data_IF_811596178394
#
_entry.id   IF_811596178394
#
_cell.length_a   1.000
_cell.length_b   1.000
_cell.length_c   1.000
_cell.angle_alpha   90.00
_cell.angle_beta   90.00
_cell.angle_gamma   90.00
#
_symmetry.space_group_name_H-M   'P 1'
#
loop_
_entity.id
_entity.type
_entity.pdbx_description
1 polymer ?
#
# COMPACT_ATOMS: atom_id res chain seq x y z
N UNK A 1 -11.82 8.40 6.81
CA UNK A 1 -10.54 8.21 7.06
C UNK A 1 -9.45 7.47 5.94
N UNK A 2 -8.61 8.05 5.61
CA UNK A 2 -7.78 7.91 4.32
C UNK A 2 -6.17 7.58 5.38
N UNK A 3 -5.47 6.68 4.74
CA UNK A 3 -4.29 6.06 4.93
C UNK A 3 -3.13 5.76 4.01
N UNK A 4 -1.98 6.21 4.41
CA UNK A 4 -0.62 5.61 3.15
C UNK A 4 0.77 5.14 4.16
N UNK A 5 0.33 4.21 4.57
CA UNK A 5 1.95 3.44 4.85
C UNK A 5 3.07 3.47 4.67
N UNK A 6 3.66 4.43 3.34
CA UNK A 6 4.65 4.78 2.95
C UNK A 6 4.80 5.63 2.23
N UNK A 7 4.04 7.10 3.56
CA UNK A 7 3.16 8.21 3.01
C UNK A 7 4.23 9.48 2.02
N UNK A 8 5.84 9.41 2.61
CA UNK A 8 6.77 9.98 1.82
C UNK A 8 6.64 11.53 1.96
N UNK A 9 6.17 12.54 1.02
CA UNK A 9 6.16 13.84 0.66
C UNK A 9 4.36 14.20 1.50
N UNK A 10 3.47 12.88 1.89
CA UNK A 10 2.22 13.04 1.92
C UNK A 10 1.35 13.31 0.17
N UNK A 11 1.94 13.27 -0.83
CA UNK A 11 1.45 14.06 -1.89
C UNK A 11 0.18 13.18 -2.46
N UNK A 12 0.46 11.57 -2.26
CA UNK A 12 -0.90 10.42 -2.80
C UNK A 12 -1.75 11.16 -1.48
N UNK A 13 -1.65 11.40 -0.63
CA UNK A 13 -2.92 11.47 1.00
C UNK A 13 -4.05 13.21 0.00
N UNK A 14 -2.41 13.93 -0.49
CA UNK A 14 -3.08 15.29 -0.78
C UNK A 14 -3.94 15.07 -2.00
N UNK A 15 -3.66 14.31 -2.79
CA UNK A 15 -4.15 14.12 -3.96
C UNK A 15 -5.68 13.69 -3.59
N UNK A 16 -5.69 12.34 -2.62
CA UNK A 16 -7.21 12.27 -2.42
C UNK A 16 -8.09 13.34 -2.14
N UNK A 17 -7.43 14.25 -1.51
CA UNK A 17 -8.39 15.07 -0.95
C UNK A 17 -8.90 15.96 -2.25
N UNK A 18 -8.71 16.08 -3.21
CA UNK A 18 -9.12 16.64 -4.53
C UNK A 18 -10.41 15.79 -5.09
N UNK A 19 -10.32 14.60 -5.00
CA UNK A 19 -11.27 13.57 -5.04
C UNK A 19 -12.08 12.75 -4.16
N UNK A 20 -11.81 13.37 -3.08
CA UNK A 20 -12.58 12.76 -1.84
C UNK A 20 -12.75 14.01 -0.41
N UNK A 21 -14.03 13.45 -0.23
CA UNK A 21 -14.39 13.82 1.64
C UNK A 21 -13.22 13.57 2.63
N UNK A 22 -12.59 13.57 2.38
CA UNK A 22 -11.04 12.94 2.94
C UNK A 22 -12.05 13.62 4.61
N UNK A 23 -11.74 13.13 5.86
CA UNK A 23 -11.80 13.49 7.41
C UNK A 23 -10.69 13.73 8.17
N UNK A 24 -9.93 12.31 8.05
CA UNK A 24 -8.25 12.35 8.91
C UNK A 24 -7.68 11.78 7.96
N UNK A 25 -6.07 11.87 8.16
CA UNK A 25 -5.10 11.28 6.82
C UNK A 25 -4.32 10.76 8.32
N UNK A 26 -3.99 9.49 7.95
CA UNK A 26 -3.22 8.41 8.38
C UNK A 26 -1.62 8.06 7.61
N UNK A 27 -0.90 8.56 7.86
CA UNK A 27 0.37 8.24 7.24
C UNK A 27 1.93 7.65 8.34
N UNK A 28 2.89 6.92 7.49
CA UNK A 28 3.55 6.74 8.55
C UNK A 28 4.79 6.54 7.17
N UNK A 29 6.32 7.31 7.67
CA UNK A 29 7.08 7.57 6.87
C UNK A 29 8.50 7.23 7.76
N UNK A 30 9.34 6.25 7.19
CA UNK A 30 10.42 5.69 7.71
C UNK A 30 11.74 7.02 8.04
N UNK A 31 11.53 8.34 7.30
CA UNK A 31 12.93 8.76 6.82
C UNK A 31 12.34 10.24 7.66
N UNK A 32 12.85 10.66 8.60
CA UNK A 32 12.64 11.89 9.75
C UNK A 32 12.53 12.82 8.79
N UNK A 33 13.48 13.35 7.89
CA UNK A 33 13.34 13.99 6.78
C UNK A 33 12.14 14.27 5.96
N UNK A 34 11.64 13.21 5.15
CA UNK A 34 10.09 13.34 4.32
C UNK A 34 9.22 13.25 5.43
N UNK A 35 9.44 12.20 6.45
CA UNK A 35 8.40 13.00 7.58
C UNK A 35 7.83 14.23 8.10
N UNK A 36 9.34 15.25 8.32
CA UNK A 36 8.62 16.28 8.29
C UNK A 36 8.13 17.06 7.19
N UNK A 37 8.75 16.81 5.81
CA UNK A 37 8.20 17.65 5.00
C UNK A 37 7.01 17.10 4.89
N UNK A 38 6.37 15.90 4.82
CA UNK A 38 4.82 15.47 4.55
C UNK A 38 3.95 16.64 6.22
N UNK A 39 4.19 16.44 6.79
CA UNK A 39 3.51 17.66 7.91
C UNK A 39 3.71 18.69 7.30
N UNK A 40 4.39 19.44 6.99
CA UNK A 40 4.76 20.91 6.89
C UNK A 40 3.63 20.98 5.04
N UNK A 41 3.73 19.81 4.14
CA UNK A 41 3.35 19.71 3.24
C UNK A 41 1.37 19.91 3.64
N UNK A 42 1.20 18.90 4.59
CA UNK A 42 -0.34 18.84 5.26
C UNK A 42 -0.94 20.51 5.83
N UNK A 43 -0.20 20.90 6.28
CA UNK A 43 -0.71 22.37 6.84
C UNK A 43 -0.51 23.25 5.66
N UNK A 44 0.46 23.32 4.43
CA UNK A 44 0.39 24.32 3.90
C UNK A 44 -0.89 23.88 2.63
N UNK A 45 -1.35 23.07 2.66
CA UNK A 45 -2.56 22.67 2.03
C UNK A 45 -4.06 22.84 2.52
N UNK A 46 -3.28 23.37 3.93
CA UNK A 46 -4.94 23.70 5.20
C UNK A 46 -5.72 22.78 5.63
N UNK A 47 -4.62 21.57 5.59
CA UNK A 47 -5.37 20.49 6.57
C UNK A 47 -4.91 20.70 8.34
N UNK A 48 -5.97 21.14 8.75
CA UNK A 48 -5.66 21.75 10.40
C UNK A 48 -5.42 20.46 10.90
N UNK A 49 -3.97 20.64 11.96
CA UNK A 49 -3.60 19.59 12.29
C UNK A 49 -4.09 18.62 13.37
N UNK A 50 -5.34 18.53 13.99
CA UNK A 50 -5.96 18.10 14.47
C UNK A 50 -6.34 16.20 13.02
N UNK A 51 -6.30 16.83 11.87
CA UNK A 51 -7.00 15.75 11.06
C UNK A 51 -6.20 15.49 10.60
N UNK A 52 -4.90 15.06 10.25
CA UNK A 52 -3.65 14.24 10.14
C UNK A 52 -2.74 13.98 11.10
N UNK A 53 -2.62 12.24 11.21
CA UNK A 53 -1.48 11.66 12.37
C UNK A 53 -0.01 10.90 11.37
N UNK A 54 0.62 11.28 11.66
CA UNK A 54 2.35 11.01 10.83
C UNK A 54 2.59 10.89 11.52
N UNK A 55 3.45 9.73 11.21
CA UNK A 55 4.20 8.68 12.06
C UNK A 55 5.67 8.65 11.42
N UNK A 56 6.55 8.91 12.34
CA UNK A 56 7.76 8.95 11.39
C UNK A 56 8.55 7.59 12.12
N UNK A 57 8.57 6.55 11.35
CA UNK A 57 8.81 4.82 11.70
C UNK A 57 8.84 3.84 10.93
N UNK A 58 9.34 2.90 11.32
CA UNK A 58 9.65 1.85 10.00
C UNK A 58 8.13 0.81 10.22
N UNK A 59 6.86 0.88 8.93
CA UNK A 59 5.76 0.48 8.87
C UNK A 59 5.57 -0.92 9.37
N UNK A 60 6.83 -1.64 9.05
CA UNK A 60 6.91 -3.50 8.84
C UNK A 60 6.89 -3.46 10.26
N UNK A 61 8.06 -2.93 10.94
CA UNK A 61 8.15 -2.60 12.83
C UNK A 61 7.38 -2.88 13.61
N UNK A 62 6.81 -1.53 13.20
CA UNK A 62 5.94 -0.47 14.51
C UNK A 62 4.91 -0.22 13.89
N UNK A 63 3.20 -0.95 14.38
CA UNK A 63 2.43 -0.58 13.66
C UNK A 63 1.45 0.70 14.66
N UNK A 64 1.79 1.95 13.92
CA UNK A 64 1.13 3.13 14.36
C UNK A 64 -0.31 3.18 13.71
N UNK A 65 -0.85 2.34 13.29
CA UNK A 65 -2.20 1.90 12.33
C UNK A 65 -2.93 1.24 13.32
N UNK A 66 -2.25 0.57 14.47
CA UNK A 66 -3.17 -0.60 15.17
C UNK A 66 -4.71 0.17 15.92
N UNK A 67 -5.45 -0.80 15.83
CA UNK A 67 -6.86 -0.70 16.18
C UNK A 67 -7.60 0.37 15.40
N UNK A 68 -6.91 1.01 14.09
CA UNK A 68 -7.82 1.12 12.80
C UNK A 68 -8.06 0.77 11.78
N UNK A 69 -8.87 1.12 11.39
CA UNK A 69 -9.60 1.00 10.08
C UNK A 69 -9.57 1.54 8.84
N UNK A 70 -9.26 1.59 7.63
CA UNK A 70 -9.21 2.36 6.75
C UNK A 70 -10.79 2.55 5.27
N UNK A 71 -11.10 3.53 4.89
CA UNK A 71 -11.99 3.21 4.19
C UNK A 71 -10.84 3.76 2.54
N UNK A 72 -10.25 4.27 2.73
CA UNK A 72 -9.56 4.59 1.70
C UNK A 72 -7.38 4.58 1.77
N UNK A 73 -7.00 3.60 1.04
CA UNK A 73 -5.67 3.45 1.86
C UNK A 73 -4.83 3.34 -0.36
N UNK A 74 -3.65 4.64 -0.14
CA UNK A 74 -2.90 4.40 -1.15
C UNK A 74 -1.54 4.23 -0.66
N UNK A 75 -0.87 3.90 -1.85
CA UNK A 75 0.70 3.69 -1.35
C UNK A 75 1.58 3.69 -2.67
N UNK A 76 2.68 4.10 -2.43
CA UNK A 76 3.91 3.90 -3.36
C UNK A 76 5.22 3.69 -2.88
N UNK A 77 5.59 2.00 -2.06
CA UNK A 77 6.22 1.67 -1.31
C UNK A 77 7.65 1.26 -2.15
N UNK A 78 8.80 1.57 -1.31
CA UNK A 78 9.73 1.53 -1.50
C UNK A 78 9.97 0.03 -2.46
N UNK A 79 10.16 -0.19 -3.86
CA UNK A 79 10.35 -1.19 -5.00
C UNK A 79 11.26 -1.82 -4.20
N UNK A 80 10.72 -3.46 -3.89
CA UNK A 80 12.10 -4.77 -3.65
C UNK A 80 12.96 -4.16 -2.43
N UNK A 81 12.73 -3.46 -1.02
CA UNK A 81 13.27 -2.99 -0.18
C UNK A 81 13.61 -4.43 0.59
N UNK A 82 14.36 -4.01 1.61
CA UNK A 82 14.73 -5.38 2.63
C UNK A 82 13.64 -4.82 3.84
N UNK A 83 13.31 -6.12 4.16
CA UNK A 83 12.55 -6.06 5.76
C UNK A 83 13.43 -5.63 6.89
N UNK A 84 13.84 -4.47 7.61
CA UNK A 84 14.66 -4.55 8.35
C UNK A 84 14.41 -5.15 9.74
N UNK A 85 13.23 -5.68 9.72
CA UNK A 85 13.08 -6.42 11.31
C UNK A 85 12.56 -8.25 10.96
N UNK A 86 13.16 -8.65 9.97
CA UNK A 86 11.39 -10.31 9.76
C UNK A 86 11.80 -10.81 11.01
N UNK A 87 12.45 -10.45 12.22
CA UNK A 87 12.63 -11.51 13.22
C UNK A 87 11.00 -11.48 14.25
N UNK A 88 10.85 -9.88 13.89
CA UNK A 88 9.16 -9.58 14.34
C UNK A 88 7.80 -10.71 13.88
N UNK A 89 8.09 -10.56 12.28
CA UNK A 89 7.26 -10.88 11.57
C UNK A 89 6.10 -12.24 12.24
N UNK A 90 7.36 -13.06 12.71
CA UNK A 90 6.21 -14.21 13.49
C UNK A 90 4.88 -13.97 14.57
N UNK A 91 5.44 -12.98 15.38
CA UNK A 91 4.30 -12.27 16.54
C UNK A 91 3.56 -11.40 16.11
N UNK A 92 3.56 -11.17 14.65
CA UNK A 92 2.86 -9.85 14.11
C UNK A 92 1.58 -10.20 13.48
N UNK A 93 -0.07 -10.03 13.74
CA UNK A 93 -1.36 -10.74 13.15
C UNK A 93 -1.00 -10.11 11.64
N UNK A 94 -0.95 -8.94 11.36
CA UNK A 94 -0.65 -8.73 10.25
C UNK A 94 0.32 -9.52 8.72
N UNK A 95 1.20 -10.29 9.39
CA UNK A 95 1.96 -11.38 8.51
C UNK A 95 1.30 -12.41 8.90
N UNK A 96 1.19 -13.46 10.33
CA UNK A 96 1.58 -14.31 10.74
C UNK A 96 0.85 -15.91 10.36
N UNK A 97 -0.74 -14.83 9.59
CA UNK A 97 -1.78 -15.75 9.13
C UNK A 97 -1.55 -16.38 7.67
N UNK A 98 -0.54 -15.40 6.57
CA UNK A 98 -0.53 -16.08 5.50
C UNK A 98 0.49 -17.19 5.16
N UNK A 99 0.92 -18.12 6.73
CA UNK A 99 1.48 -19.34 6.25
C UNK A 99 3.20 -19.20 5.83
N UNK A 100 3.41 -18.06 5.24
CA UNK A 100 4.84 -18.12 4.68
C UNK A 100 5.29 -16.26 4.66
N UNK A 101 6.54 -16.20 5.04
CA UNK A 101 7.00 -14.51 5.57
C UNK A 101 7.34 -14.46 4.23
N UNK A 102 7.20 -12.95 3.61
CA UNK A 102 8.13 -12.33 2.54
C UNK A 102 9.53 -12.29 2.80
N UNK A 103 10.12 -12.63 1.87
CA UNK A 103 11.64 -12.43 1.50
C UNK A 103 12.38 -11.55 2.19
N UNK A 104 13.54 -11.36 2.74
CA UNK A 104 13.93 -10.54 3.77
C UNK A 104 14.68 -9.05 2.53
N UNK A 105 14.52 -9.75 1.35
CA UNK A 105 15.09 -8.57 -0.03
C UNK A 105 14.21 -8.33 -0.43
N UNK A 106 12.58 -8.53 -0.15
CA UNK A 106 11.74 -8.02 -0.95
C UNK A 106 10.38 -7.99 -0.10
N UNK A 107 10.51 -6.72 0.26
CA UNK A 107 9.09 -6.27 1.26
C UNK A 107 8.01 -5.91 0.62
N UNK A 108 7.92 -5.83 -1.01
CA UNK A 108 6.72 -5.47 -1.40
C UNK A 108 5.09 -6.08 -1.05
N UNK A 109 5.26 -7.34 -0.62
CA UNK A 109 3.82 -7.82 -0.19
C UNK A 109 4.10 -7.53 1.16
N UNK A 110 4.73 -7.44 1.95
CA UNK A 110 4.49 -7.48 3.01
C UNK A 110 3.43 -5.39 3.39
N UNK A 111 4.24 -4.78 2.90
CA UNK A 111 3.22 -3.78 2.39
C UNK A 111 1.49 -3.68 2.13
N UNK A 112 1.41 -4.87 1.26
CA UNK A 112 0.06 -4.89 1.00
C UNK A 112 -0.52 -6.05 2.28
N UNK A 113 0.14 -7.02 2.75
CA UNK A 113 -0.51 -7.06 3.90
C UNK A 113 -0.93 -6.76 4.99
N UNK A 114 0.10 -5.48 5.08
CA UNK A 114 -0.31 -4.23 5.66
C UNK A 114 -1.48 -3.81 5.90
N UNK A 115 -1.66 -3.28 4.58
CA UNK A 115 -2.60 -2.47 4.08
C UNK A 115 -3.91 -2.88 4.12
N UNK A 116 -3.98 -4.37 3.41
CA UNK A 116 -4.94 -5.23 4.35
C UNK A 116 -6.25 -5.64 5.06
N UNK A 117 -4.80 -5.35 6.50
CA UNK A 117 -4.94 -5.94 7.56
C UNK A 117 -5.79 -4.99 7.85
N UNK A 118 -5.46 -3.65 8.14
CA UNK A 118 -6.18 -1.96 8.47
C UNK A 118 -7.26 -1.61 7.28
N UNK A 119 -7.75 -2.68 6.22
CA UNK A 119 -8.89 -2.44 5.37
C UNK A 119 -10.23 -2.53 5.67
N UNK A 120 -11.06 -1.20 5.90
CA UNK A 120 -12.56 -1.32 6.63
C UNK A 120 -13.62 -2.32 5.73
N UNK A 121 -14.49 -2.94 5.92
CA UNK A 121 -15.16 -3.78 5.64
C UNK A 121 -15.75 -3.29 3.65
N UNK A 122 -15.96 -1.83 3.55
CA UNK A 122 -16.23 -1.47 2.27
C UNK A 122 -14.38 -0.70 2.16
N UNK A 123 -13.40 -1.07 2.70
CA UNK A 123 -12.61 -0.08 1.98
C UNK A 123 -12.03 -0.19 0.55
N UNK A 124 -11.06 0.05 -0.36
CA UNK A 124 -10.47 0.40 -0.60
C UNK A 124 -8.81 0.50 -0.86
N UNK A 125 -8.22 -0.01 -1.19
CA UNK A 125 -6.74 -0.24 -1.56
C UNK A 125 -6.32 0.10 -2.94
N UNK A 126 -5.53 0.65 -3.13
CA UNK A 126 -4.65 1.27 -4.77
C UNK A 126 -2.88 1.05 -3.96
N UNK A 127 -1.91 0.22 -4.73
CA UNK A 127 -0.85 0.07 -4.14
C UNK A 127 0.17 0.10 -5.63
N UNK A 128 0.83 0.66 -6.03
CA UNK A 128 1.84 0.87 -6.81
C UNK A 128 2.98 0.15 -6.55
N UNK A 129 2.77 -1.01 -7.07
CA UNK A 129 4.38 -2.27 -7.07
C UNK A 129 4.96 -2.75 -8.73
N UNK A 130 6.00 -3.31 -8.28
CA UNK A 130 6.69 -4.00 -9.04
C UNK A 130 5.87 -5.14 -10.11
N UNK A 131 5.78 -5.28 -11.16
CA UNK A 131 5.08 -6.40 -11.80
C UNK A 131 6.00 -7.32 -11.42
N UNK A 132 7.56 -8.09 -10.58
CA UNK A 132 7.71 -9.17 -9.84
C UNK A 132 6.43 -9.55 -9.01
N UNK A 133 5.76 -8.94 -8.19
CA UNK A 133 4.80 -9.77 -7.11
C UNK A 133 3.81 -10.18 -7.83
N UNK A 134 3.65 -10.38 -9.00
CA UNK A 134 2.35 -10.73 -9.75
C UNK A 134 3.00 -12.16 -10.06
N UNK A 135 4.64 -12.53 -10.36
CA UNK A 135 4.87 -14.38 -10.67
C UNK A 135 5.69 -14.20 -10.10
N UNK A 136 6.25 -13.73 -9.04
CA UNK A 136 7.74 -14.39 -8.09
C UNK A 136 6.88 -15.73 -6.97
N UNK A 137 8.13 -16.73 -7.21
CA UNK A 137 7.32 -18.03 -6.38
C UNK A 137 7.82 -17.99 -5.13
N UNK A 138 7.68 -19.14 -4.59
CA UNK A 138 7.94 -19.65 -3.18
C UNK A 138 7.07 -18.72 -2.18
N UNK A 139 7.77 -17.77 -1.37
CA UNK A 139 6.56 -17.83 -0.11
C UNK A 139 6.02 -16.32 -0.61
N UNK A 140 6.39 -15.60 -1.88
CA UNK A 140 5.34 -14.59 -2.53
C UNK A 140 4.44 -15.45 -3.19
N UNK A 141 4.70 -16.18 -3.35
CA UNK A 141 3.28 -17.49 -3.91
C UNK A 141 2.09 -17.70 -3.23
N UNK A 142 2.91 -18.30 -2.01
CA UNK A 142 2.13 -18.63 -0.94
C UNK A 142 1.20 -17.39 -0.46
N UNK A 143 1.70 -16.09 -0.29
CA UNK A 143 0.88 -14.95 0.01
C UNK A 143 0.01 -14.28 -1.02
N UNK A 144 0.11 -14.39 -2.28
CA UNK A 144 -0.42 -14.34 -3.28
C UNK A 144 -2.01 -14.96 -3.14
N UNK A 145 -1.79 -16.79 -2.79
CA UNK A 145 -2.42 -17.46 -2.91
C UNK A 145 -3.63 -17.21 -1.71
N UNK A 146 -3.00 -16.57 -0.92
CA UNK A 146 -4.33 -16.43 0.09
C UNK A 146 -4.52 -15.48 0.12
N UNK A 147 -4.20 -14.05 -0.25
CA UNK A 147 -5.19 -12.66 -0.97
C UNK A 147 -5.91 -12.91 -2.06
N UNK A 148 -5.53 -14.38 -2.75
CA UNK A 148 -6.97 -14.57 -4.13
C UNK A 148 -8.06 -14.96 -3.32
N UNK A 149 -7.36 -16.56 -2.83
CA UNK A 149 -8.11 -17.45 -2.37
C UNK A 149 -9.07 -17.97 -1.08
N UNK A 150 -8.24 -17.17 -0.05
CA UNK A 150 -9.00 -17.19 1.11
C UNK A 150 -9.76 -15.78 1.65
N UNK A 151 -8.67 -14.86 1.28
CA UNK A 151 -9.14 -13.00 1.64
C UNK A 151 -10.08 -12.40 0.42
N UNK A 152 -9.87 -13.21 -0.64
CA UNK A 152 -10.17 -13.13 -2.11
C UNK A 152 -10.66 -11.10 -2.25
N UNK A 153 -9.42 -10.04 -2.09
CA UNK A 153 -9.44 -8.78 -1.76
C UNK A 153 -9.00 -8.55 -3.16
N UNK A 154 -8.17 -9.08 -4.02
CA UNK A 154 -7.72 -8.72 -5.20
C UNK A 154 -8.50 -8.13 -6.06
N UNK A 155 -9.25 -6.84 -6.63
CA UNK A 155 -10.18 -6.91 -7.17
C UNK A 155 -9.90 -6.36 -8.45
N UNK A 156 -8.34 -5.27 -8.91
CA UNK A 156 -8.08 -5.79 -10.27
C UNK A 156 -6.34 -5.38 -10.24
N UNK A 157 -5.73 -5.48 -11.28
CA UNK A 157 -4.34 -5.11 -11.51
C UNK A 157 -4.64 -4.25 -12.83
N UNK A 158 -3.51 -3.17 -13.02
CA UNK A 158 -3.97 -2.57 -13.51
C UNK A 158 -2.06 -1.94 -14.64
N UNK A 159 -1.92 -2.58 -15.18
CA UNK A 159 -0.30 -2.77 -15.59
C UNK A 159 0.08 -1.02 -16.10
N UNK A 160 1.18 -0.64 -15.97
CA UNK A 160 1.44 0.97 -16.43
C UNK A 160 2.53 0.99 -16.87
N UNK A 161 2.67 1.86 -18.14
CA UNK A 161 3.92 2.58 -18.96
C UNK A 161 5.51 2.03 -17.99
N UNK A 162 6.03 1.96 -18.57
CA UNK A 162 7.15 1.56 -18.49
C UNK A 162 8.19 2.71 -18.29
N UNK A 163 9.25 3.62 -17.74
CA UNK A 163 9.77 4.85 -17.46
C UNK A 163 8.88 5.66 -16.73
N UNK A 164 7.81 5.46 -16.30
CA UNK A 164 6.80 6.08 -15.62
C UNK A 164 7.61 7.26 -14.48
N UNK A 165 8.20 6.67 -13.81
CA UNK A 165 9.22 7.13 -12.46
C UNK A 165 10.57 7.61 -12.73
N UNK A 166 11.24 8.89 -12.31
CA UNK A 166 11.94 9.30 -12.74
C UNK A 166 13.21 8.32 -11.76
N UNK A 167 14.37 7.78 -12.74
CA UNK A 167 15.43 7.48 -11.70
C UNK A 167 15.11 5.52 -12.11
N UNK A 168 14.03 5.05 -12.52
CA UNK A 168 13.81 3.48 -12.67
C UNK A 168 13.34 3.48 -14.05
N UNK A 169 13.40 2.48 -14.73
CA UNK A 169 12.56 2.24 -15.88
C UNK A 169 11.82 0.69 -15.57
N UNK A 170 11.75 0.33 -14.04
CA UNK A 170 10.84 -1.06 -13.67
C UNK A 170 9.50 -0.42 -14.05
N UNK A 171 8.98 -1.73 -14.86
CA UNK A 171 7.61 -1.83 -15.16
C UNK A 171 6.86 -1.99 -13.79
N UNK A 172 5.55 -1.26 -13.51
CA UNK A 172 5.06 -1.56 -12.10
C UNK A 172 3.69 -1.34 -12.61
N UNK A 173 2.96 -1.72 -11.63
CA UNK A 173 1.60 -2.10 -12.17
C UNK A 173 0.80 -1.49 -10.58
N UNK A 174 -0.58 -0.90 -10.48
CA UNK A 174 -1.87 -1.02 -9.53
C UNK A 174 -2.51 -2.41 -9.16
N UNK A 175 -2.28 -2.39 -7.77
CA UNK A 175 -2.76 -3.75 -7.32
C UNK A 175 -4.24 -3.03 -6.57
N UNK A 176 -5.41 -3.20 -6.79
CA UNK A 176 -6.82 -2.87 -6.50
C UNK A 176 -7.35 -3.90 -5.65
N UNK A 177 -7.32 -3.46 -4.03
CA UNK A 177 -8.10 -4.63 -3.43
C UNK A 177 -9.37 -4.10 -2.49
N UNK A 178 -10.06 -4.87 -2.22
CA UNK A 178 -11.78 -4.72 -1.94
C UNK A 178 -11.87 -5.20 -1.09
N UNK A 179 -12.67 -5.55 0.23
CA UNK A 179 -13.46 -6.74 0.89
C UNK A 179 -14.23 -6.92 0.44
N UNK A 180 -15.49 -6.08 -0.03
CA UNK A 180 -16.81 -5.70 -0.86
C UNK A 180 -16.65 -5.98 -1.96
N UNK A 181 -16.68 -6.98 -3.08
CA UNK A 181 -16.19 -7.10 -4.65
C UNK A 181 -17.78 -6.90 -5.21
N UNK A 182 -18.98 -6.50 -3.92
CA UNK A 182 -20.11 -6.62 -4.96
C UNK A 182 -20.68 -7.71 -5.86
N UNK A 183 -20.37 -8.97 -6.19
CA UNK A 183 -20.62 -10.04 -6.51
C UNK A 183 -19.65 -10.74 -7.57
N UNK A 184 -18.38 -9.53 -7.96
CA UNK A 184 -17.02 -10.16 -8.44
C UNK A 184 -16.21 -10.75 -7.81
N UNK A 185 -16.32 -11.54 -6.96
CA UNK A 185 -15.78 -12.42 -6.11
C UNK A 185 -15.34 -13.58 -6.74
N UNK A 186 -15.25 -13.92 -8.07
CA UNK A 186 -14.51 -14.81 -8.75
C UNK A 186 -14.17 -14.17 -10.17
N UNK A 187 -13.47 -12.99 -10.24
CA UNK A 187 -12.91 -12.55 -11.39
C UNK A 187 -12.47 -11.81 -10.90
N UNK A 188 -11.34 -11.60 -11.32
CA UNK A 188 -10.20 -10.04 -11.18
C UNK A 188 -9.40 -9.40 -12.16
N UNK A 189 -10.04 -8.28 -12.43
CA UNK A 189 -10.08 -7.79 -13.91
C UNK A 189 -8.25 -7.05 -14.31
N UNK A 190 -8.41 -7.60 -15.11
CA UNK A 190 -7.00 -6.79 -15.69
C UNK A 190 -7.06 -6.12 -16.60
N UNK A 191 -5.74 -4.97 -16.57
CA UNK A 191 -6.35 -3.67 -17.35
C UNK A 191 -4.52 -3.78 -17.88
N UNK A 192 -4.11 -3.78 -19.00
CA UNK A 192 -3.41 -3.00 -20.01
C UNK A 192 -3.26 -1.97 -20.30
N UNK A 193 -2.51 -0.78 -19.28
CA UNK A 193 -2.48 0.57 -19.75
C UNK A 193 -1.04 1.44 -20.03
N UNK A 194 -0.86 -0.03 -19.99
CA UNK A 194 0.97 0.29 -20.80
C UNK A 194 0.76 1.17 -22.40
N UNK A 195 0.10 1.69 -22.74
CA UNK A 195 0.34 2.63 -23.96
C UNK A 195 -0.11 3.48 -23.55
N UNK A 196 -1.35 3.62 -22.48
CA UNK A 196 -2.18 4.95 -22.41
C UNK A 196 -1.15 6.14 -21.45
N UNK A 197 -0.65 7.04 -22.33
CA UNK A 197 -0.03 7.72 -22.12
C UNK A 197 0.19 9.15 -22.74
N UNK A 198 0.27 10.48 -22.15
CA UNK A 198 0.85 11.19 -23.03
C UNK A 198 2.06 11.77 -22.69
N UNK A 199 2.93 11.64 -23.83
CA UNK A 199 4.62 12.06 -23.97
C UNK A 199 4.34 13.72 -23.71
#
# INVERSE_FOLDING_TARGET
>A
DAADPTCGSGSLLLRLQQHANVRRFWGQELTAQTYNLCRMNMILRGIKYQNFHIFNDDTLAVDHFEGHTFRVQVANPPYSANVQHPELMPDDERFNTYGKYVPKSKADLAFVQHMVHHMDDDGRIAVLLPHGVLFRGAAEETIRQYLIEKLNVIDAIIGLPSNLFFGTSIPVCVIVCKKNRNGNSGNILFIDASKEFQS
#
